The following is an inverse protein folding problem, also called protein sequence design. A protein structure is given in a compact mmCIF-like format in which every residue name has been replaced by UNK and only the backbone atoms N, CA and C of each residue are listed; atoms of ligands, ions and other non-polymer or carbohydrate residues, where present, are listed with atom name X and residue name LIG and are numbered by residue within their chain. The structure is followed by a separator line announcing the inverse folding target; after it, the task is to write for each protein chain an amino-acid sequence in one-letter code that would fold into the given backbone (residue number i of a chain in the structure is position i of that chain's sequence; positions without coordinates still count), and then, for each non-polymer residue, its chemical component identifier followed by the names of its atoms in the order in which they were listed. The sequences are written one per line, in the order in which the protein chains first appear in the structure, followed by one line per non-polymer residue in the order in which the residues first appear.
data_IF_252174008862
#
_entry.id   IF_252174008862
#
_cell.length_a   1.000
_cell.length_b   1.000
_cell.length_c   1.000
_cell.angle_alpha   90.00
_cell.angle_beta   90.00
_cell.angle_gamma   90.00
#
_symmetry.space_group_name_H-M   'P 1'
#
loop_
_entity.id
_entity.type
_entity.pdbx_description
1 polymer ?
#
# COMPACT_ATOMS: atom_id res chain seq x y z
N UNK A 1 -5.50 -7.83 16.59
CA UNK A 1 -5.97 -7.31 15.36
C UNK A 1 -5.88 -5.58 15.48
N UNK A 2 -5.50 -5.00 14.55
CA UNK A 2 -5.29 -3.28 14.45
C UNK A 2 -6.74 -2.71 14.64
N UNK A 3 -7.30 -1.88 15.12
CA UNK A 3 -8.54 -0.98 14.37
C UNK A 3 -8.18 0.22 13.93
N UNK A 4 -9.04 0.37 12.64
CA UNK A 4 -9.12 1.81 11.52
C UNK A 4 -9.06 3.02 12.47
N UNK A 5 -9.31 3.39 13.98
CA UNK A 5 -9.91 4.10 14.79
C UNK A 5 -8.18 4.25 15.08
N UNK A 6 -7.12 3.17 15.68
CA UNK A 6 -6.27 3.27 16.25
C UNK A 6 -4.94 3.52 14.91
N UNK A 7 -4.84 2.69 13.75
CA UNK A 7 -4.09 2.98 12.65
C UNK A 7 -4.40 4.59 12.00
N UNK A 8 -5.91 4.79 11.74
CA UNK A 8 -5.57 6.65 11.88
C UNK A 8 -5.25 7.36 12.68
N UNK A 9 -5.37 7.15 14.03
CA UNK A 9 -4.63 8.21 14.50
C UNK A 9 -3.08 8.42 14.72
N UNK A 10 -2.10 6.91 14.47
CA UNK A 10 -1.03 6.50 14.27
C UNK A 10 -0.20 7.37 12.88
N UNK A 11 -1.21 6.87 11.54
CA UNK A 11 -0.82 7.02 10.72
C UNK A 11 -1.14 9.19 10.68
N UNK A 12 -1.44 9.86 10.58
CA UNK A 12 -1.95 11.01 10.98
C UNK A 12 -0.85 11.98 11.88
N UNK A 13 0.00 11.33 12.84
CA UNK A 13 1.58 11.59 12.71
C UNK A 13 2.46 11.47 11.77
N UNK A 14 2.55 10.25 10.71
CA UNK A 14 3.56 10.30 10.14
C UNK A 14 3.93 11.74 9.13
N UNK A 15 5.15 12.20 9.66
CA UNK A 15 5.72 13.58 8.90
C UNK A 15 6.80 12.76 7.66
N UNK A 16 7.12 11.76 8.38
CA UNK A 16 8.31 11.27 7.19
C UNK A 16 7.73 9.85 5.86
N UNK A 17 6.17 10.22 6.14
CA UNK A 17 5.83 8.91 5.05
C UNK A 17 6.58 8.86 3.63
N UNK A 18 6.72 7.54 3.40
CA UNK A 18 7.05 7.50 1.95
C UNK A 18 6.97 6.83 0.88
N UNK A 19 6.45 7.06 -0.56
CA UNK A 19 5.65 6.22 -1.24
C UNK A 19 7.03 5.53 -2.04
N UNK A 20 6.68 3.70 -2.19
CA UNK A 20 7.46 3.34 -2.90
C UNK A 20 6.85 2.33 -3.77
N UNK A 21 6.94 2.30 -5.10
CA UNK A 21 6.43 0.98 -6.18
C UNK A 21 7.04 -0.23 -6.30
N UNK A 22 5.78 -0.94 -6.08
CA UNK A 22 5.96 -2.69 -6.32
C UNK A 22 6.73 -3.06 -7.45
N UNK A 23 7.66 -4.23 -7.45
CA UNK A 23 8.11 -4.31 -8.13
C UNK A 23 6.65 -5.30 -9.00
N UNK A 24 6.83 -6.00 -10.47
CA UNK A 24 6.09 -6.54 -11.22
C UNK A 24 5.67 -8.15 -10.18
N UNK A 25 4.77 -8.26 -10.86
CA UNK A 25 3.65 -9.14 -10.03
C UNK A 25 4.45 -11.06 -10.47
N UNK A 26 4.67 -11.58 -9.83
CA UNK A 26 5.81 -12.92 -9.74
C UNK A 26 5.28 -13.92 -10.32
N UNK A 27 3.74 -14.29 -10.33
CA UNK A 27 3.29 -15.19 -11.37
C UNK A 27 2.76 -14.47 -12.62
N UNK A 28 2.56 -13.32 -12.86
CA UNK A 28 1.69 -12.78 -14.14
C UNK A 28 2.99 -12.60 -14.96
N UNK A 29 3.97 -11.78 -14.20
CA UNK A 29 5.15 -11.66 -15.34
C UNK A 29 6.39 -11.95 -14.71
N UNK A 30 6.79 -13.58 -14.40
CA UNK A 30 7.53 -14.12 -13.54
C UNK A 30 8.75 -13.90 -14.25
N UNK A 31 9.10 -13.57 -15.39
CA UNK A 31 10.31 -13.35 -15.70
C UNK A 31 11.08 -11.63 -15.85
N UNK A 32 10.22 -10.77 -16.04
CA UNK A 32 10.40 -9.36 -15.78
C UNK A 32 10.37 -9.33 -13.76
N UNK A 33 9.85 -10.24 -13.10
CA UNK A 33 10.15 -10.15 -11.60
C UNK A 33 11.17 -10.82 -11.20
N UNK A 34 11.89 -12.03 -11.94
CA UNK A 34 13.17 -12.48 -11.50
C UNK A 34 14.56 -11.34 -12.31
N UNK A 35 13.90 -10.86 -12.97
CA UNK A 35 15.15 -9.87 -13.90
C UNK A 35 15.35 -8.65 -12.76
N UNK A 36 14.19 -8.38 -12.40
CA UNK A 36 14.09 -6.87 -11.66
C UNK A 36 14.52 -7.45 -10.79
N UNK A 37 14.45 -8.45 -9.50
CA UNK A 37 15.05 -8.63 -8.30
C UNK A 37 16.68 -9.12 -8.48
N UNK A 38 17.02 -9.03 -9.41
CA UNK A 38 18.83 -9.61 -10.16
C UNK A 38 19.16 -7.91 -11.03
N UNK A 39 18.54 -7.22 -10.89
CA UNK A 39 18.79 -5.62 -11.76
C UNK A 39 18.22 -4.79 -10.89
N UNK A 40 17.21 -4.58 -10.35
CA UNK A 40 16.80 -3.54 -9.81
C UNK A 40 17.56 -3.14 -8.17
N UNK A 41 17.56 -2.23 -7.71
CA UNK A 41 17.52 -2.09 -6.22
C UNK A 41 16.69 -1.86 -5.38
N UNK A 42 15.88 -3.03 -4.87
CA UNK A 42 14.77 -3.71 -4.13
C UNK A 42 14.93 -3.83 -2.76
N UNK A 43 14.08 -3.27 -1.97
CA UNK A 43 13.21 -4.00 -0.49
C UNK A 43 12.30 -4.21 0.11
N UNK A 44 11.95 -5.00 0.96
CA UNK A 44 11.60 -5.89 1.21
C UNK A 44 10.51 -5.14 2.30
N UNK A 45 8.84 -4.99 2.19
CA UNK A 45 8.05 -4.60 3.03
C UNK A 45 6.65 -5.45 3.06
N UNK A 46 6.42 -5.85 4.43
CA UNK A 46 5.52 -6.97 5.22
C UNK A 46 5.42 -7.85 3.63
N UNK A 47 6.47 -8.72 3.32
CA UNK A 47 6.27 -10.12 2.41
C UNK A 47 6.66 -9.57 1.26
N UNK A 48 7.03 -8.30 0.51
CA UNK A 48 6.50 -7.74 -0.88
C UNK A 48 7.79 -7.08 -1.14
N UNK A 49 7.95 -7.17 -2.16
CA UNK A 49 8.97 -6.41 -3.35
C UNK A 49 8.78 -4.89 -3.78
N UNK A 50 9.41 -4.12 -2.82
CA UNK A 50 9.49 -2.82 -3.94
C UNK A 50 10.88 -2.06 -4.25
N UNK A 51 10.67 -1.39 -5.03
CA UNK A 51 11.95 -0.54 -5.81
C UNK A 51 12.58 -0.07 -4.61
N UNK A 52 14.04 0.52 -4.12
CA UNK A 52 14.42 0.84 -3.04
C UNK A 52 14.12 2.52 -3.18
N UNK A 53 14.86 2.97 -3.87
CA UNK A 53 13.93 4.45 -4.53
C UNK A 53 12.82 4.81 -3.94
N UNK A 54 11.92 5.83 -3.13
CA UNK A 54 10.89 6.41 -2.98
C UNK A 54 10.45 6.89 -4.13
N UNK A 55 8.90 6.93 -4.26
CA UNK A 55 8.23 7.75 -5.61
C UNK A 55 9.03 9.01 -5.53
N UNK A 56 9.00 10.23 -6.66
CA UNK A 56 8.83 11.16 -6.48
C UNK A 56 7.57 11.94 -6.34
N UNK A 57 6.59 11.56 -4.98
CA UNK A 57 5.50 12.65 -5.41
C UNK A 57 5.36 13.72 -4.02
N UNK A 58 4.53 14.69 -4.38
CA UNK A 58 4.20 15.99 -3.92
C UNK A 58 4.03 15.54 -2.35
N UNK A 59 4.21 16.52 -1.26
CA UNK A 59 3.81 15.75 0.33
C UNK A 59 2.17 16.38 0.13
N UNK A 60 1.46 17.30 -0.63
CA UNK A 60 0.35 17.06 -0.47
C UNK A 60 -0.91 15.72 -1.28
N UNK A 61 0.40 15.02 -1.66
CA UNK A 61 -0.31 13.47 -2.58
C UNK A 61 -0.32 12.68 -1.48
N UNK A 62 0.63 12.71 -0.73
CA UNK A 62 0.93 11.66 0.66
C UNK A 62 -0.36 11.94 1.68
N UNK A 63 -0.34 13.59 1.84
CA UNK A 63 -1.50 14.02 2.76
C UNK A 63 -2.77 13.79 2.63
N UNK A 64 -2.54 13.60 1.01
CA UNK A 64 -4.33 13.45 0.34
C UNK A 64 -4.79 12.24 0.56
N UNK A 65 -3.71 11.00 0.40
CA UNK A 65 -3.84 9.55 0.52
C UNK A 65 -3.80 9.02 1.93
N UNK A 66 -3.29 9.89 3.01
CA UNK A 66 -3.19 9.71 4.35
C UNK A 66 -5.29 10.09 4.82
N UNK A 67 -5.42 11.22 3.99
CA UNK A 67 -7.15 11.60 4.38
C UNK A 67 -7.95 10.85 3.90
N UNK A 68 -7.45 10.00 2.86
CA UNK A 68 -8.17 8.95 2.44
C UNK A 68 -8.38 7.84 2.98
N UNK A 69 -7.04 7.03 3.59
CA UNK A 69 -6.89 5.95 3.95
C UNK A 69 -8.02 6.37 5.73
N UNK A 70 -7.73 7.44 6.49
CA UNK A 70 -8.47 7.32 7.41
C UNK A 70 -10.17 7.52 7.14
N UNK A 71 -9.88 7.87 6.09
CA UNK A 71 -11.72 8.14 6.06
C UNK A 71 -12.35 6.53 6.26
N UNK A 72 -13.48 6.46 7.34
CA UNK A 72 -13.88 5.22 7.45
C UNK A 72 -14.93 4.21 6.42
N UNK A 73 -15.54 5.33 6.16
CA UNK A 73 -16.25 4.50 4.52
C UNK A 73 -15.50 4.55 3.31
N UNK A 74 -13.98 4.68 3.56
CA UNK A 74 -12.90 4.22 2.70
C UNK A 74 -12.56 2.50 2.37
N UNK A 75 -13.03 2.12 3.54
CA UNK A 75 -12.92 0.81 4.05
C UNK A 75 -14.26 -0.17 4.12
N UNK A 76 -14.33 -1.67 3.20
CA UNK A 76 -15.12 -2.45 3.49
C UNK A 76 -14.50 -3.52 3.76
N UNK A 77 -14.89 -4.60 4.72
CA UNK A 77 -14.79 -5.78 5.28
C UNK A 77 -14.47 -6.73 3.85
N UNK A 78 -13.79 -7.50 4.05
CA UNK A 78 -12.71 -7.88 3.00
C UNK A 78 -13.90 -8.92 2.14
N UNK A 79 -14.13 -9.07 1.09
CA UNK A 79 -14.88 -9.50 0.36
C UNK A 79 -14.22 -11.27 0.27
N UNK A 80 -15.07 -11.89 -0.05
CA UNK A 80 -14.86 -13.76 -0.53
C UNK A 80 -12.88 -13.89 -0.99
N UNK A 81 -12.53 -14.79 -0.96
CA UNK A 81 -11.15 -14.38 -1.41
C UNK A 81 -10.72 -14.01 -3.04
N UNK A 82 -9.86 -13.07 -2.83
CA UNK A 82 -9.38 -12.54 -4.52
C UNK A 82 -8.51 -13.70 -5.03
N UNK A 83 -9.56 -14.22 -6.36
CA UNK A 83 -8.63 -14.93 -7.37
C UNK A 83 -7.86 -13.83 -7.95
N UNK A 84 -8.04 -12.56 -8.03
CA UNK A 84 -6.70 -11.37 -8.85
C UNK A 84 -5.30 -11.53 -8.09
N UNK A 85 -4.42 -11.38 -8.58
CA UNK A 85 -3.39 -10.96 -7.84
C UNK A 85 -2.66 -12.06 -7.10
N UNK A 86 -2.62 -13.41 -7.50
CA UNK A 86 -2.55 -14.60 -6.54
C UNK A 86 -2.73 -14.09 -4.95
N UNK A 87 -4.22 -13.48 -4.79
CA UNK A 87 -4.86 -13.34 -3.35
C UNK A 87 -4.25 -11.83 -2.94
N UNK A 88 -3.24 -11.51 -3.37
CA UNK A 88 -2.94 -9.99 -3.10
C UNK A 88 -1.45 -9.66 -3.54
N UNK A 89 -1.21 -8.55 -3.89
CA UNK A 89 -0.43 -8.21 -4.62
C UNK A 89 0.20 -6.70 -4.75
N UNK A 90 0.40 -6.22 -3.49
CA UNK A 90 0.47 -4.56 -3.67
C UNK A 90 1.16 -3.95 -4.60
N UNK A 91 0.22 -3.08 -5.17
CA UNK A 91 1.74 -1.72 -6.28
C UNK A 91 2.10 -0.94 -5.89
N UNK A 92 1.55 -0.69 -4.30
CA UNK A 92 2.43 0.40 -3.81
C UNK A 92 2.38 0.48 -2.34
N UNK A 93 3.36 0.57 -1.66
CA UNK A 93 3.92 1.06 -0.12
C UNK A 93 3.74 2.28 0.87
N UNK A 94 2.82 2.64 1.11
CA UNK A 94 3.31 4.33 1.93
C UNK A 94 3.81 3.37 3.70
N UNK A 95 5.01 4.27 3.79
CA UNK A 95 5.84 3.92 4.95
C UNK A 95 6.62 4.97 5.20
N UNK A 96 6.31 4.63 6.95
CA UNK A 96 6.93 5.84 7.56
C UNK A 96 7.04 5.22 9.13
N UNK A 97 7.78 5.50 9.94
CA UNK A 97 8.80 5.12 10.89
C UNK A 97 8.64 6.28 12.50
N UNK A 98 8.27 5.86 13.76
CA UNK A 98 8.26 6.67 14.65
C UNK A 98 9.51 5.58 16.08
N UNK A 99 9.29 6.12 16.96
CA UNK A 99 10.22 5.75 17.91
C UNK A 99 9.85 4.03 18.33
N UNK A 100 8.51 3.89 17.91
CA UNK A 100 8.02 2.73 17.86
C UNK A 100 8.28 1.52 17.12
N UNK A 101 8.62 2.07 15.97
CA UNK A 101 9.45 0.97 14.15
C UNK A 101 8.62 1.42 13.49
N UNK A 102 8.37 0.84 12.55
CA UNK A 102 8.47 0.55 11.08
C UNK A 102 6.62 1.15 10.79
N UNK A 103 5.59 1.07 10.09
CA UNK A 103 4.44 0.81 9.51
C UNK A 103 4.74 1.07 8.07
N UNK A 104 3.65 0.03 7.57
CA UNK A 104 3.09 -0.06 5.98
C UNK A 104 1.97 0.10 6.19
N UNK A 105 1.78 0.66 5.04
CA UNK A 105 0.40 0.41 4.26
C UNK A 105 0.58 -0.09 2.87
N UNK A 106 0.37 -1.16 2.49
CA UNK A 106 0.25 -1.66 1.18
C UNK A 106 -1.31 -1.50 0.51
N UNK A 107 -0.98 -1.16 -0.83
CA UNK A 107 -2.37 -0.91 -1.19
C UNK A 107 -2.26 -1.36 -2.77
N UNK A 108 -3.21 -2.32 -3.22
CA UNK A 108 -3.02 -2.94 -4.16
C UNK A 108 -4.58 -2.89 -5.09
N UNK A 109 -4.22 -2.45 -6.84
CA UNK A 109 -4.90 -1.81 -7.61
C UNK A 109 -5.44 -2.88 -8.19
N UNK A 110 -4.98 -4.24 -7.97
CA UNK A 110 -5.79 -5.00 -8.74
C UNK A 110 -6.56 -5.87 -7.72
N UNK A 111 -6.66 -6.15 -6.92
CA UNK A 111 -7.31 -6.56 -5.84
C UNK A 111 -8.17 -5.44 -4.98
N UNK A 112 -8.01 -4.19 -4.99
CA UNK A 112 -8.90 -3.23 -4.73
C UNK A 112 -8.50 -3.43 -2.78
N UNK A 113 -7.24 -3.43 -2.42
CA UNK A 113 -7.52 -3.54 -0.99
C UNK A 113 -6.31 -2.93 -0.35
N UNK A 114 -7.12 -2.55 0.75
CA UNK A 114 -5.85 -2.28 1.97
C UNK A 114 -5.33 -2.74 2.97
N UNK A 115 -3.56 -2.85 3.16
CA UNK A 115 -3.61 -3.86 3.85
C UNK A 115 -2.24 -2.87 4.71
N UNK A 116 -2.63 -2.97 6.37
CA UNK A 116 -1.67 -2.20 6.90
C UNK A 116 -0.93 -2.91 7.76
N UNK A 117 0.37 -3.09 8.21
CA UNK A 117 0.91 -3.44 9.20
C UNK A 117 1.76 -2.56 9.96
N UNK A 118 1.93 -2.93 11.60
CA UNK A 118 2.18 -1.90 13.03
C UNK A 118 2.34 -2.73 13.35
N UNK A 119 2.28 -1.46 14.79
CA UNK A 119 1.95 -1.53 16.36
C UNK A 119 0.43 -1.69 15.92
N UNK A 120 -0.44 -2.73 17.03
CA UNK A 120 -1.19 -3.16 17.38
C UNK A 120 -2.08 -4.14 15.83
N UNK A 121 -0.79 -4.43 14.80
CA UNK A 121 -1.18 -5.79 14.03
C UNK A 121 -1.46 -5.59 12.89
N UNK A 122 -1.92 -6.50 12.38
CA UNK A 122 -2.66 -5.90 10.99
C UNK A 122 -4.26 -5.46 10.38
N UNK A 123 -4.25 -4.66 9.61
CA UNK A 123 -5.44 -4.53 9.48
C UNK A 123 -5.91 -4.48 7.76
N UNK A 124 -6.89 -5.57 7.20
CA UNK A 124 -6.83 -5.69 5.62
C UNK A 124 -8.09 -5.38 5.80
N UNK A 125 -8.74 -4.50 4.75
CA UNK A 125 -10.35 -4.35 4.10
C UNK A 125 -10.07 -4.27 2.67
N UNK A 126 -11.15 -4.50 2.24
CA UNK A 126 -11.32 -3.99 0.68
C UNK A 126 -11.34 -2.14 0.82
N UNK A 127 -10.88 -1.49 -0.22
CA UNK A 127 -11.16 -0.13 -0.31
C UNK A 127 -12.89 0.18 -1.41
N UNK A 128 -13.42 0.89 -0.15
CA UNK A 128 -14.74 1.02 -0.92
C UNK A 128 -14.85 1.82 -2.66
N UNK A 129 -15.85 1.47 -3.35
CA UNK A 129 -16.29 2.03 -4.50
C UNK A 129 -17.55 2.49 -4.64
N UNK A 130 -17.32 2.95 -5.82
CA UNK A 130 -16.33 4.06 -6.59
C UNK A 130 -15.47 5.23 -5.67
N UNK A 131 -16.23 5.50 -4.94
CA UNK A 131 -15.89 6.68 -4.40
C UNK A 131 -14.56 7.33 -3.79
N UNK A 132 -13.75 5.75 -3.43
CA UNK A 132 -12.56 6.37 -3.06
C UNK A 132 -11.15 5.71 -3.64
N UNK A 133 -11.41 4.54 -4.70
CA UNK A 133 -10.54 3.96 -5.50
C UNK A 133 -10.51 4.46 -6.67
N UNK A 134 -11.62 5.20 -7.04
CA UNK A 134 -11.00 6.63 -8.00
C UNK A 134 -10.29 7.35 -8.17
N UNK A 135 -10.60 8.31 -6.77
CA UNK A 135 -9.86 9.02 -6.44
C UNK A 135 -8.24 8.43 -6.21
N UNK A 136 -7.89 7.39 -5.61
CA UNK A 136 -6.78 6.92 -5.65
C UNK A 136 -5.86 6.81 -7.01
N UNK A 137 -6.37 6.13 -7.84
CA UNK A 137 -5.60 5.47 -9.00
C UNK A 137 -5.14 6.94 -10.21
N UNK A 138 -6.32 8.30 -9.50
CA UNK A 138 -5.63 8.85 -10.42
C UNK A 138 -4.66 9.62 -9.84
N UNK A 139 -4.00 9.46 -8.68
CA UNK A 139 -3.27 10.18 -7.60
C UNK A 139 -1.57 9.57 -8.17
N UNK A 140 -1.72 8.26 -8.09
CA UNK A 140 -0.45 7.24 -7.64
C UNK A 140 -0.27 6.92 -9.34
N UNK A 141 1.01 7.14 -10.04
CA UNK A 141 1.00 6.84 -11.34
C UNK A 141 1.03 5.61 -11.90
N UNK A 142 0.49 5.45 -12.73
CA UNK A 142 -0.25 3.96 -12.73
C UNK A 142 0.86 2.98 -13.58
N UNK A 143 1.00 1.85 -13.39
CA UNK A 143 1.84 0.87 -13.46
C UNK A 143 2.15 0.69 -14.94
N UNK A 144 3.64 1.41 -15.43
CA UNK A 144 3.92 1.43 -16.69
C UNK A 144 3.90 -0.30 -17.42
#
# INVERSE_FOLDING_TARGET
MASLKAVSADLKKAHNAKIYHGLEHPQRNTEVYQQQLKTVPNREFAGFRFNEKPEAVSPKLIHDLIVLYTHADSHQALASPKTTCAGFHPDYALVWSDAKGQRVLQICYGCHEWKYFGPGGVLHTDINEPAFYDSITQWLPPKS
#
